data_IF_805754597189
#
_entry.id   IF_805754597189
#
_cell.length_a   1.000
_cell.length_b   1.000
_cell.length_c   1.000
_cell.angle_alpha   90.00
_cell.angle_beta   90.00
_cell.angle_gamma   90.00
#
_symmetry.space_group_name_H-M   'P 1'
#
loop_
_entity.id
_entity.type
_entity.pdbx_description
1 polymer ?
#
# COMPACT_ATOMS: atom_id res chain seq x y z
N UNK A 1 -18.41 0.59 -12.95
CA UNK A 1 -17.68 1.72 -12.35
C UNK A 1 -16.57 2.34 -12.09
N UNK A 2 -16.09 3.35 -12.47
CA UNK A 2 -14.83 4.30 -12.65
C UNK A 2 -14.20 4.23 -11.56
N UNK A 3 -13.18 3.34 -10.98
CA UNK A 3 -12.27 3.60 -9.75
C UNK A 3 -11.35 4.63 -10.26
N UNK A 4 -12.29 6.12 -10.00
CA UNK A 4 -11.20 7.40 -9.77
C UNK A 4 -9.78 7.42 -9.07
N UNK A 5 -9.14 7.33 -9.78
CA UNK A 5 -7.46 7.53 -9.26
C UNK A 5 -7.46 8.60 -8.45
N UNK A 6 -7.21 8.66 -7.54
CA UNK A 6 -7.26 9.42 -6.21
C UNK A 6 -5.85 9.96 -6.34
N UNK A 7 -4.70 9.16 -6.94
CA UNK A 7 -3.31 9.09 -6.56
C UNK A 7 -2.48 9.96 -7.38
N UNK A 8 -1.50 10.72 -7.85
CA UNK A 8 -0.67 10.81 -8.65
C UNK A 8 0.10 9.90 -9.15
N UNK A 9 0.90 9.65 -10.28
CA UNK A 9 1.85 8.88 -10.42
C UNK A 9 3.30 8.49 -9.80
N UNK A 10 3.42 9.45 -9.30
CA UNK A 10 4.18 9.49 -8.25
C UNK A 10 4.31 8.76 -6.66
N UNK A 11 2.69 9.24 -6.02
CA UNK A 11 1.94 8.81 -4.89
C UNK A 11 2.12 7.40 -5.57
N UNK A 12 1.81 7.01 -6.52
CA UNK A 12 1.11 5.40 -6.56
C UNK A 12 2.47 4.75 -6.87
N UNK A 13 3.78 5.47 -7.31
CA UNK A 13 4.96 4.42 -7.80
C UNK A 13 5.60 3.97 -6.46
N UNK A 14 5.69 5.40 -5.43
CA UNK A 14 6.27 5.42 -4.37
C UNK A 14 5.61 4.14 -3.38
N UNK A 15 4.46 4.47 -3.16
CA UNK A 15 3.88 3.62 -2.82
C UNK A 15 3.78 1.99 -3.18
N UNK A 16 3.71 1.78 -4.22
CA UNK A 16 3.98 0.81 -5.04
C UNK A 16 5.52 -0.40 -4.64
N UNK A 17 6.72 1.02 -4.70
CA UNK A 17 7.72 -0.02 -4.29
C UNK A 17 7.89 -0.33 -2.58
N UNK A 18 7.37 0.77 -2.30
CA UNK A 18 7.31 0.08 -0.26
C UNK A 18 6.85 -0.85 -0.60
N UNK A 19 5.63 -0.98 -1.12
CA UNK A 19 4.40 -2.43 -1.03
C UNK A 19 5.18 -4.02 -1.28
N UNK A 20 5.98 -3.52 -2.65
CA UNK A 20 6.42 -4.82 -2.82
C UNK A 20 7.44 -4.95 -1.94
N UNK A 21 8.44 -3.65 -1.67
CA UNK A 21 9.38 -3.89 -0.89
C UNK A 21 9.09 -4.69 0.75
N UNK A 22 8.51 -4.36 1.70
CA UNK A 22 7.78 -4.63 2.67
C UNK A 22 6.70 -6.20 2.23
N UNK A 23 6.41 -6.39 1.17
CA UNK A 23 5.52 -7.38 1.06
C UNK A 23 6.64 -8.93 0.75
N UNK A 24 7.95 -8.50 0.13
CA UNK A 24 9.09 -9.17 -0.34
C UNK A 24 9.64 -9.49 1.08
N UNK A 25 10.14 -8.57 1.51
CA UNK A 25 10.40 -8.70 3.11
C UNK A 25 9.67 -9.36 4.15
N UNK A 26 9.07 -9.36 4.68
CA UNK A 26 7.85 -9.98 5.23
C UNK A 26 7.69 -11.58 4.70
N UNK A 27 7.51 -11.73 3.37
CA UNK A 27 7.52 -13.12 2.98
C UNK A 27 9.29 -14.07 3.08
N UNK A 28 10.06 -12.97 2.94
CA UNK A 28 11.57 -13.82 2.91
C UNK A 28 12.47 -13.66 4.58
N UNK A 29 11.95 -12.96 5.18
CA UNK A 29 12.24 -12.58 6.16
C UNK A 29 11.32 -12.67 7.19
N UNK A 30 10.26 -13.33 7.12
CA UNK A 30 9.30 -13.51 8.41
C UNK A 30 9.66 -13.44 9.72
N UNK A 31 10.80 -14.63 9.51
CA UNK A 31 11.60 -15.33 10.69
C UNK A 31 12.36 -14.41 11.54
N UNK A 32 12.70 -13.29 11.21
CA UNK A 32 12.99 -11.99 11.71
C UNK A 32 11.87 -11.09 12.61
N UNK A 33 10.75 -11.34 12.20
CA UNK A 33 9.49 -10.60 12.63
C UNK A 33 8.83 -11.80 13.74
N UNK A 34 9.61 -11.68 15.12
CA UNK A 34 9.31 -13.16 16.41
C UNK A 34 7.77 -12.19 16.88
N UNK A 35 7.45 -10.88 16.37
CA UNK A 35 6.33 -10.59 16.54
C UNK A 35 4.80 -10.64 15.83
N UNK A 36 4.13 -11.71 16.30
CA UNK A 36 2.33 -11.78 15.15
C UNK A 36 1.69 -10.83 15.30
N UNK A 37 1.94 -10.11 15.83
CA UNK A 37 1.09 -8.88 15.26
C UNK A 37 1.92 -7.71 14.74
N UNK A 38 3.02 -7.33 14.49
CA UNK A 38 3.79 -7.19 13.46
C UNK A 38 4.35 -7.65 11.86
N UNK A 39 3.98 -9.01 12.05
CA UNK A 39 3.17 -9.77 11.34
C UNK A 39 2.45 -9.62 10.20
N UNK A 40 1.61 -9.47 10.97
CA UNK A 40 0.04 -9.29 10.26
C UNK A 40 0.01 -7.64 9.88
N UNK A 41 0.58 -6.55 10.55
CA UNK A 41 0.21 -5.52 10.39
C UNK A 41 1.36 -5.07 9.46
N UNK A 42 2.55 -6.07 8.39
CA UNK A 42 3.56 -5.55 7.88
C UNK A 42 2.63 -6.04 6.34
N UNK A 43 1.68 -7.63 6.41
CA UNK A 43 0.91 -8.29 5.94
C UNK A 43 -0.36 -7.14 5.30
N UNK A 44 -1.12 -6.85 6.29
CA UNK A 44 -1.97 -5.84 5.81
C UNK A 44 -1.24 -4.48 5.18
N UNK A 45 -0.61 -3.83 5.78
CA UNK A 45 -0.26 -2.87 5.44
C UNK A 45 0.87 -2.68 3.41
N UNK A 46 1.12 -4.12 3.64
CA UNK A 46 2.30 -4.25 1.84
C UNK A 46 0.56 -4.87 1.62
N UNK A 47 -0.75 -5.61 1.39
CA UNK A 47 -1.60 -5.57 0.53
C UNK A 47 -2.59 -4.55 0.10
N UNK A 48 -2.70 -3.51 1.42
CA UNK A 48 -3.42 -2.16 0.86
C UNK A 48 -2.33 -1.35 0.09
N UNK A 49 -0.90 -1.13 0.18
CA UNK A 49 -0.04 -0.60 -1.10
C UNK A 49 0.02 -1.20 -2.36
N UNK A 50 -0.01 -2.35 -2.13
CA UNK A 50 -0.23 -3.30 -3.59
C UNK A 50 -1.83 -3.13 -4.28
N UNK A 51 -2.59 -2.80 -3.83
CA UNK A 51 -4.12 -2.55 -4.08
C UNK A 51 -3.67 -1.22 -4.84
N UNK A 52 -3.01 -0.44 -3.79
CA UNK A 52 -3.03 1.23 -3.97
C UNK A 52 -2.30 1.04 -5.59
N UNK A 53 -1.06 0.34 -5.74
CA UNK A 53 -0.16 0.22 -7.00
C UNK A 53 -0.76 -0.44 -8.30
N UNK A 54 -1.85 -1.23 -8.06
CA UNK A 54 -2.89 -2.06 -8.93
C UNK A 54 -4.14 -0.52 -9.29
N UNK A 55 -5.03 -0.44 -8.54
CA UNK A 55 -6.20 0.52 -8.78
C UNK A 55 -5.97 1.65 -8.87
N UNK A 56 -4.40 2.07 -8.40
CA UNK A 56 -4.51 3.79 -8.52
C UNK A 56 -5.53 4.46 -7.25
N UNK A 57 -5.99 3.58 -6.29
CA UNK A 57 -6.57 4.21 -5.62
C UNK A 57 -6.56 3.63 -3.79
N UNK A 58 -5.73 4.52 -3.23
CA UNK A 58 -5.91 4.33 -1.64
C UNK A 58 -6.83 4.45 -1.20
N UNK A 59 -7.23 3.42 -0.07
CA UNK A 59 -8.38 3.09 0.50
C UNK A 59 -8.34 4.10 1.90
N UNK A 60 -7.29 4.44 2.65
CA UNK A 60 -6.79 5.33 3.46
C UNK A 60 -7.17 6.40 2.72
N UNK A 61 -6.99 7.06 2.15
CA UNK A 61 -7.00 8.38 1.06
C UNK A 61 -8.60 8.72 0.37
N UNK A 62 -9.09 7.77 0.26
CA UNK A 62 -10.76 7.99 0.00
C UNK A 62 -11.13 8.12 1.77
N UNK A 63 -11.35 6.99 2.87
CA UNK A 63 -11.86 6.91 3.85
C UNK A 63 -11.56 8.78 4.82
N UNK A 64 -10.25 9.00 4.31
CA UNK A 64 -10.02 10.45 5.11
C UNK A 64 -10.12 11.36 3.61
N UNK A 65 -10.83 11.57 2.81
CA UNK A 65 -11.65 12.76 1.86
C UNK A 65 -10.34 13.30 1.30
N UNK A 66 -9.30 12.68 1.47
CA UNK A 66 -7.41 13.53 0.40
C UNK A 66 -7.33 12.68 -0.79
N UNK A 67 -7.08 13.68 -1.53
CA UNK A 67 -6.89 13.71 -3.20
C UNK A 67 -5.60 14.04 -2.94
N UNK A 68 -4.30 13.15 -3.47
CA UNK A 68 -3.06 13.94 -4.00
C UNK A 68 -3.05 13.93 -5.66
N UNK A 69 -4.00 13.41 -6.25
CA UNK A 69 -4.44 13.90 -7.93
C UNK A 69 -4.64 15.46 -7.64
N UNK A 70 -3.65 16.39 -8.10
CA UNK A 70 -4.24 17.68 -8.38
C UNK A 70 -5.14 17.88 -9.43
N UNK A 71 -6.41 18.28 -9.44
CA UNK A 71 -6.98 19.08 -9.99
C UNK A 71 -6.11 19.79 -11.48
#
# INVERSE_FOLDING_TARGET
>A
MAIESNLNILDRSLRGLIGIGVTAFALFNGDIIDDVFIEILLGIFGILNLISLASGWCPVYHIAGISTRKQ
#
